data_IF_287596487697
#
_entry.id   IF_287596487697
#
_cell.length_a   1.000
_cell.length_b   1.000
_cell.length_c   1.000
_cell.angle_alpha   90.00
_cell.angle_beta   90.00
_cell.angle_gamma   90.00
#
_symmetry.space_group_name_H-M   'P 1'
#
loop_
_entity.id
_entity.type
_entity.pdbx_description
1 polymer ?
#
# COMPACT_ATOMS: atom_id res chain seq x y z
N UNK A 1 -6.36 -14.35 -6.68
CA UNK A 1 -5.78 -13.54 -5.28
C UNK A 1 -7.39 -12.81 -4.36
N UNK A 2 -7.17 -13.21 -3.08
CA UNK A 2 -8.33 -12.71 -2.14
C UNK A 2 -8.00 -11.17 -1.68
N UNK A 3 -9.16 -10.36 -2.04
CA UNK A 3 -8.93 -8.74 -1.44
C UNK A 3 -8.28 -9.20 0.04
N UNK A 4 -8.69 -9.88 0.80
CA UNK A 4 -8.36 -9.46 2.41
C UNK A 4 -6.76 -9.93 2.36
N UNK A 5 -6.44 -11.13 1.07
CA UNK A 5 -4.47 -11.50 1.45
C UNK A 5 -4.07 -10.32 0.75
N UNK A 6 -4.57 -9.68 -0.16
CA UNK A 6 -4.12 -8.71 -0.97
C UNK A 6 -3.98 -7.41 -0.11
N UNK A 7 -4.75 -7.20 0.54
CA UNK A 7 -4.85 -6.01 1.42
C UNK A 7 -3.82 -6.36 3.05
N UNK A 8 -3.64 -7.20 3.09
CA UNK A 8 -2.78 -7.90 4.35
C UNK A 8 -0.82 -7.74 3.90
N UNK A 9 -1.11 -8.33 2.15
CA UNK A 9 0.12 -8.03 1.74
C UNK A 9 0.48 -6.37 1.20
N UNK A 10 -0.22 -5.14 1.24
CA UNK A 10 0.05 -3.82 0.70
C UNK A 10 0.42 -3.81 2.52
N UNK A 11 -0.33 -4.01 3.57
CA UNK A 11 0.04 -3.57 5.28
C UNK A 11 1.65 -3.06 5.39
N UNK A 12 2.40 -4.34 4.40
CA UNK A 12 3.61 -4.45 4.32
C UNK A 12 4.35 -2.81 3.96
N UNK A 13 3.37 -2.14 3.31
CA UNK A 13 3.76 -1.04 2.56
C UNK A 13 4.91 0.23 3.46
N UNK A 14 4.99 0.36 4.50
CA UNK A 14 5.89 1.40 4.71
C UNK A 14 6.91 0.91 5.39
N UNK A 15 7.02 -0.65 5.29
CA UNK A 15 8.39 -1.50 5.19
C UNK A 15 8.95 -0.93 4.15
N UNK A 16 8.44 -1.48 3.09
CA UNK A 16 9.03 -0.85 1.99
C UNK A 16 9.86 0.60 1.51
N UNK A 17 8.78 1.14 2.04
CA UNK A 17 8.77 2.87 2.56
C UNK A 17 10.29 3.15 2.91
N UNK A 18 10.48 2.69 3.83
CA UNK A 18 11.14 2.68 5.11
C UNK A 18 12.66 2.43 4.77
N UNK A 19 13.17 1.32 4.00
CA UNK A 19 14.01 0.30 3.53
C UNK A 19 14.65 1.33 1.53
N UNK A 20 13.30 1.59 1.40
CA UNK A 20 13.94 2.47 -0.21
C UNK A 20 14.36 3.79 0.57
N UNK A 21 13.91 4.50 1.43
CA UNK A 21 14.65 6.18 2.12
C UNK A 21 15.89 5.91 2.55
N UNK A 22 16.00 4.47 3.25
CA UNK A 22 17.44 4.31 3.59
C UNK A 22 18.48 4.19 2.25
N UNK A 23 18.16 3.19 1.28
CA UNK A 23 19.15 3.25 -0.06
C UNK A 23 19.16 4.37 -0.55
N UNK A 24 17.94 5.24 -0.98
CA UNK A 24 17.93 6.22 -2.03
C UNK A 24 18.54 7.60 -0.91
N UNK A 25 18.21 7.25 0.13
CA UNK A 25 18.55 9.07 0.98
C UNK A 25 19.66 8.91 1.98
N UNK A 26 20.10 7.46 2.67
CA UNK A 26 20.92 7.16 3.27
C UNK A 26 20.61 7.68 4.93
N UNK A 27 19.50 7.86 4.79
CA UNK A 27 18.42 8.22 6.32
C UNK A 27 18.88 7.22 6.97
N UNK A 28 19.01 7.33 8.42
CA UNK A 28 19.19 6.70 9.74
C UNK A 28 18.20 5.99 10.15
N UNK A 29 18.26 4.66 9.96
CA UNK A 29 16.67 3.69 10.36
C UNK A 29 17.00 3.46 11.90
N UNK A 30 15.75 4.00 12.86
CA UNK A 30 16.01 3.78 14.30
C UNK A 30 16.29 2.44 14.54
N UNK A 31 16.64 1.78 15.84
CA UNK A 31 16.55 0.89 16.17
C UNK A 31 15.03 -0.12 16.20
N UNK A 32 14.26 0.59 16.94
CA UNK A 32 12.97 0.45 17.14
C UNK A 32 12.28 -0.35 15.51
N UNK A 33 12.86 0.75 14.33
CA UNK A 33 12.51 0.05 12.77
C UNK A 33 12.93 -1.12 12.63
N UNK A 34 14.00 -1.88 12.70
CA UNK A 34 14.76 -2.88 12.45
C UNK A 34 13.51 -3.68 13.27
N UNK A 35 13.41 -3.60 14.90
CA UNK A 35 12.52 -4.88 14.97
C UNK A 35 11.04 -5.01 14.26
N UNK A 36 10.39 -3.66 14.15
CA UNK A 36 9.23 -3.43 13.14
C UNK A 36 9.67 -3.96 11.30
N UNK A 37 10.56 -3.76 11.09
CA UNK A 37 11.20 -4.44 10.00
C UNK A 37 11.11 -6.16 9.64
N UNK A 38 11.57 -6.78 10.81
CA UNK A 38 11.51 -8.24 11.38
C UNK A 38 10.19 -8.70 11.52
N UNK A 39 9.57 -8.07 12.50
CA UNK A 39 7.96 -8.65 12.54
C UNK A 39 6.82 -8.55 11.03
N UNK A 40 7.56 -7.41 10.37
CA UNK A 40 6.79 -7.22 9.13
C UNK A 40 6.96 -8.06 8.02
N UNK A 41 8.22 -8.46 7.84
CA UNK A 41 8.96 -10.09 7.27
C UNK A 41 8.20 -11.02 7.80
N UNK A 42 8.14 -11.27 8.27
CA UNK A 42 7.41 -12.44 9.22
C UNK A 42 5.97 -12.38 9.69
N UNK A 43 5.31 -11.03 9.18
CA UNK A 43 4.18 -11.31 9.29
C UNK A 43 3.57 -11.70 7.61
N UNK A 44 4.01 -10.90 6.99
CA UNK A 44 3.47 -11.29 5.06
C UNK A 44 4.37 -13.03 4.91
N UNK A 45 5.64 -13.53 5.49
CA UNK A 45 5.95 -14.69 4.95
C UNK A 45 5.15 -15.70 6.20
N UNK A 46 4.46 -15.52 6.94
CA UNK A 46 3.11 -16.11 7.42
C UNK A 46 1.56 -16.15 6.38
N UNK A 47 2.04 -15.19 5.98
CA UNK A 47 0.63 -14.89 5.09
C UNK A 47 0.73 -15.54 3.72
N UNK A 48 1.84 -15.58 3.32
CA UNK A 48 2.74 -16.12 1.82
C UNK A 48 1.93 -17.85 1.97
N UNK A 49 3.01 -18.29 3.16
CA UNK A 49 3.01 -19.46 3.10
C UNK A 49 1.81 -20.14 3.44
N UNK A 50 0.27 -19.59 3.27
CA UNK A 50 -0.64 -20.58 3.50
C UNK A 50 -0.77 -21.25 2.49
N UNK A 51 -1.12 -22.81 2.73
CA UNK A 51 -0.96 -24.11 1.65
C UNK A 51 -2.20 -23.90 0.46
N UNK A 52 -3.45 -22.81 1.21
CA UNK A 52 -4.54 -22.79 0.85
C UNK A 52 -4.37 -21.75 -0.51
N UNK A 53 -3.44 -21.08 -0.03
CA UNK A 53 -3.10 -19.46 -1.49
C UNK A 53 -2.19 -20.15 -2.13
N UNK A 54 -0.95 -20.58 -1.38
CA UNK A 54 0.10 -21.06 -2.81
C UNK A 54 -0.24 -22.42 -3.88
N UNK A 55 -1.74 -22.85 -3.69
CA UNK A 55 -1.62 -24.21 -4.24
C UNK A 55 -3.25 -23.77 -5.36
N UNK A 56 -2.79 -22.37 -5.68
CA UNK A 56 -4.40 -21.66 -6.79
C UNK A 56 -3.30 -21.26 -7.74
N UNK A 57 -3.89 -21.68 -8.84
CA UNK A 57 -3.40 -21.40 -10.35
C UNK A 57 -3.01 -19.93 -10.32
N UNK A 58 -1.54 -19.29 -10.77
CA UNK A 58 -0.69 -17.44 -10.92
C UNK A 58 -1.18 -17.05 -9.77
N UNK A 59 -0.95 -17.37 -8.29
CA UNK A 59 -1.63 -16.80 -6.89
C UNK A 59 0.11 -15.89 -6.92
N UNK A 60 1.65 -16.72 -7.08
CA UNK A 60 2.82 -16.70 -6.89
C UNK A 60 2.74 -14.92 -7.76
N UNK A 61 2.31 -14.86 -9.34
CA UNK A 61 2.49 -13.97 -10.22
C UNK A 61 2.06 -12.90 -9.73
N UNK A 62 0.41 -13.35 -9.19
CA UNK A 62 0.03 -11.78 -8.29
C UNK A 62 0.46 -11.19 -7.77
N UNK A 63 1.04 -11.96 -5.82
CA UNK A 63 2.49 -11.31 -5.18
C UNK A 63 3.26 -11.33 -5.49
N UNK A 64 4.04 -10.95 -6.48
CA UNK A 64 4.82 -10.87 -7.18
C UNK A 64 4.76 -9.45 -7.93
N UNK A 65 3.25 -9.26 -8.07
CA UNK A 65 3.25 -8.33 -8.90
C UNK A 65 3.08 -7.36 -8.14
N UNK A 66 2.09 -7.64 -6.76
CA UNK A 66 1.58 -6.65 -5.59
C UNK A 66 3.14 -6.04 -4.84
N UNK A 67 3.58 -7.08 -4.79
CA UNK A 67 5.18 -6.62 -4.12
C UNK A 67 6.15 -5.63 -5.20
N UNK A 68 6.11 -5.67 -6.67
CA UNK A 68 6.53 -4.58 -7.58
C UNK A 68 5.23 -3.60 -7.29
N UNK A 69 4.51 -3.50 -6.80
CA UNK A 69 3.38 -2.26 -7.17
C UNK A 69 3.57 -1.70 -5.81
N UNK A 70 4.01 -2.49 -4.48
CA UNK A 70 4.24 -1.62 -3.46
C UNK A 70 6.26 -0.65 -3.64
N UNK A 71 6.67 -1.58 -4.26
CA UNK A 71 8.24 -0.89 -4.42
C UNK A 71 7.92 0.45 -5.38
N UNK A 72 6.80 0.31 -6.79
CA UNK A 72 6.67 1.11 -7.22
C UNK A 72 5.98 3.19 -6.73
N UNK A 73 5.01 2.45 -5.94
CA UNK A 73 4.47 3.26 -4.95
C UNK A 73 5.34 4.09 -3.71
N UNK A 74 5.89 3.07 -3.22
CA UNK A 74 7.01 3.55 -1.85
C UNK A 74 8.25 4.72 -2.50
N UNK A 75 8.83 4.43 -3.95
CA UNK A 75 9.71 5.02 -4.82
C UNK A 75 8.81 6.26 -5.25
N UNK A 76 7.28 6.08 -6.23
CA UNK A 76 6.94 7.43 -6.49
C UNK A 76 6.33 8.22 -5.15
N UNK A 77 6.23 8.12 -3.71
CA UNK A 77 6.05 8.80 -2.49
C UNK A 77 7.08 9.33 -2.14
N UNK A 78 8.40 9.00 -2.31
CA UNK A 78 9.86 9.41 -1.97
C UNK A 78 10.00 10.47 -2.81
N UNK A 79 9.80 10.25 -4.17
CA UNK A 79 9.60 11.14 -5.45
C UNK A 79 9.50 12.24 -4.94
N UNK A 80 7.80 12.26 -5.26
CA UNK A 80 6.62 13.49 -5.05
C UNK A 80 7.26 13.77 -3.55
N UNK A 81 7.56 13.67 -2.71
CA UNK A 81 7.62 14.22 -1.18
C UNK A 81 9.37 15.03 -1.43
N UNK A 82 9.95 14.62 -2.49
CA UNK A 82 11.22 15.83 -2.59
C UNK A 82 11.35 16.62 -4.13
N UNK A 83 10.56 16.05 -4.89
CA UNK A 83 10.47 16.88 -6.41
C UNK A 83 9.74 18.23 -6.50
N UNK A 84 10.65 19.11 -7.16
CA UNK A 84 9.81 20.33 -7.29
C UNK A 84 9.28 20.43 -8.59
N UNK A 85 7.39 20.30 -7.35
CA UNK A 85 6.45 20.01 -8.16
C UNK A 85 5.79 21.48 -7.97
N UNK A 86 4.46 21.67 -9.08
CA UNK A 86 3.83 22.95 -9.12
C UNK A 86 2.95 22.86 -7.49
N UNK A 87 3.29 24.08 -7.39
CA UNK A 87 2.86 25.44 -5.61
C UNK A 87 1.35 24.50 -5.39
N UNK A 88 0.23 24.52 -6.50
CA UNK A 88 -1.30 23.78 -6.64
C UNK A 88 -0.90 22.39 -6.45
N UNK A 89 -1.14 21.81 -5.52
CA UNK A 89 -1.47 20.30 -5.44
C UNK A 89 -2.14 19.70 -6.40
N UNK A 90 -3.64 20.54 -6.41
CA UNK A 90 -4.68 19.80 -7.59
C UNK A 90 -4.05 19.68 -9.16
N UNK A 91 -3.13 20.81 -9.66
CA UNK A 91 -2.48 20.54 -10.77
C UNK A 91 -1.66 19.78 -11.13
N UNK A 92 -1.06 18.90 -9.58
CA UNK A 92 -0.11 18.18 -10.02
C UNK A 92 -0.53 16.79 -9.74
N UNK A 93 -1.71 16.72 -8.98
CA UNK A 93 -2.41 15.41 -9.38
C UNK A 93 -3.13 15.46 -10.64
N UNK A 94 -3.76 16.71 -11.37
CA UNK A 94 -4.30 16.71 -12.97
C UNK A 94 -3.42 15.96 -13.37
N UNK A 95 -1.89 16.21 -13.64
CA UNK A 95 -1.21 15.50 -14.30
C UNK A 95 -0.74 14.30 -14.09
N UNK A 96 -0.69 13.61 -13.16
CA UNK A 96 -0.55 12.59 -12.66
C UNK A 96 -1.87 11.71 -13.08
N UNK A 97 -2.88 12.17 -12.66
CA UNK A 97 -3.65 11.51 -12.80
C UNK A 97 -3.99 11.38 -14.42
N UNK A 98 -3.63 12.17 -15.43
CA UNK A 98 -3.64 12.02 -16.96
C UNK A 98 -2.43 11.49 -17.78
N UNK A 99 -1.23 11.20 -17.05
CA UNK A 99 -0.55 10.33 -17.67
C UNK A 99 -0.77 9.05 -16.94
N UNK A 100 -1.54 8.80 -15.63
CA UNK A 100 -1.97 7.69 -15.63
C UNK A 100 -2.55 6.93 -16.54
N UNK A 101 -3.96 7.77 -16.94
CA UNK A 101 -5.10 7.49 -17.84
C UNK A 101 -4.65 7.26 -19.29
N UNK A 102 -3.47 8.03 -19.61
CA UNK A 102 -2.44 7.56 -20.69
C UNK A 102 -1.91 6.22 -20.56
N UNK A 103 -1.32 6.16 -19.54
CA UNK A 103 -0.54 4.87 -19.62
C UNK A 103 -1.25 3.74 -19.35
N UNK A 104 -2.43 3.72 -18.69
CA UNK A 104 -3.13 3.08 -18.39
C UNK A 104 -4.13 1.98 -19.80
N UNK A 105 -4.68 3.19 -20.44
CA UNK A 105 -5.39 3.48 -21.92
C UNK A 105 -4.02 2.37 -22.96
N UNK A 106 -2.80 2.53 -22.92
CA UNK A 106 -2.04 2.02 -23.70
C UNK A 106 -1.88 0.68 -23.36
N UNK A 107 -1.68 0.61 -21.86
CA UNK A 107 -1.73 -0.89 -21.30
C UNK A 107 -3.02 -1.98 -21.91
N UNK A 108 -4.06 -1.00 -21.62
CA UNK A 108 -5.47 -1.87 -22.23
C UNK A 108 -5.97 -2.01 -23.35
N UNK A 109 -5.10 -1.85 -24.04
CA UNK A 109 -4.95 -1.90 -25.80
C UNK A 109 -3.90 -2.89 -26.12
N UNK A 110 -3.00 -2.85 -25.36
CA UNK A 110 -1.90 -4.00 -25.65
C UNK A 110 -2.39 -5.44 -25.40
N UNK A 111 -3.43 -5.53 -24.06
CA UNK A 111 -3.72 -6.43 -23.56
C UNK A 111 -4.96 -7.07 -24.10
N UNK A 112 -5.35 -6.43 -25.10
CA UNK A 112 -7.14 -6.56 -25.78
C UNK A 112 -8.38 -6.08 -25.54
N UNK A 113 -8.22 -6.01 -23.81
CA UNK A 113 -9.55 -5.86 -23.08
C UNK A 113 -10.74 -4.72 -23.85
N UNK A 114 -11.61 -5.98 -23.81
CA UNK A 114 -12.78 -5.32 -23.81
C UNK A 114 -13.40 -4.34 -23.60
N UNK A 115 -13.79 -2.73 -24.64
CA UNK A 115 -14.22 -1.69 -24.51
C UNK A 115 -15.75 -1.62 -24.23
N UNK A 116 -16.19 -1.34 -23.55
CA UNK A 116 -17.72 -0.47 -23.34
C UNK A 116 -17.84 0.67 -22.77
N UNK A 117 -18.95 1.25 -23.42
CA UNK A 117 -19.07 2.98 -23.44
C UNK A 117 -19.63 2.62 -22.00
N UNK A 118 -19.35 3.85 -20.84
CA UNK A 118 -19.95 4.40 -19.91
C UNK A 118 -21.60 4.46 -19.76
N UNK A 119 -21.86 4.27 -21.02
CA UNK A 119 -23.92 4.44 -20.87
C UNK A 119 -24.28 2.86 -21.02
N UNK A 120 -23.50 2.15 -21.21
CA UNK A 120 -24.15 0.57 -21.16
C UNK A 120 -23.63 0.13 -20.25
N UNK A 121 -23.07 0.82 -18.88
CA UNK A 121 -23.08 0.13 -17.63
C UNK A 121 -24.33 -0.10 -17.14
N UNK A 122 -24.22 -0.97 -16.16
CA UNK A 122 -25.18 -0.90 -14.93
C UNK A 122 -25.72 0.35 -14.45
N UNK A 123 -26.24 0.82 -13.69
CA UNK A 123 -26.35 2.06 -12.70
C UNK A 123 -25.69 2.16 -11.39
N UNK A 124 -25.61 0.50 -10.87
CA UNK A 124 -24.90 0.98 -9.92
C UNK A 124 -23.14 0.85 -9.74
N UNK A 125 -22.56 0.09 -11.07
CA UNK A 125 -21.40 0.73 -11.40
C UNK A 125 -21.13 2.14 -11.80
N UNK A 126 -22.25 2.82 -12.50
CA UNK A 126 -22.01 4.11 -12.44
C UNK A 126 -22.09 5.08 -11.64
N UNK A 127 -22.05 4.68 -10.49
CA UNK A 127 -22.34 5.30 -9.03
C UNK A 127 -21.46 4.91 -8.55
N UNK A 128 -20.90 3.93 -8.61
CA UNK A 128 -19.89 3.11 -8.09
C UNK A 128 -18.19 4.14 -8.88
N UNK A 129 -18.42 4.18 -10.06
CA UNK A 129 -17.23 5.53 -10.71
C UNK A 129 -17.02 6.57 -10.41
N UNK A 130 -18.84 7.09 -10.44
CA UNK A 130 -18.51 8.44 -9.73
C UNK A 130 -17.79 9.18 -8.24
N UNK A 131 -18.23 7.11 -7.45
CA UNK A 131 -17.89 7.89 -6.03
C UNK A 131 -15.91 8.00 -6.36
N UNK A 132 -15.61 6.80 -6.87
CA UNK A 132 -14.79 6.46 -7.42
C UNK A 132 -13.22 7.33 -8.13
N UNK A 133 -14.09 8.33 -8.69
CA UNK A 133 -13.63 9.65 -9.45
C UNK A 133 -13.60 10.66 -8.70
N UNK A 134 -14.56 10.74 -7.79
CA UNK A 134 -14.55 12.16 -6.89
C UNK A 134 -13.31 11.65 -5.87
N UNK A 135 -13.93 10.79 -4.72
CA UNK A 135 -13.32 10.68 -3.56
C UNK A 135 -12.28 9.91 -3.92
N UNK A 136 -12.12 8.85 -4.28
CA UNK A 136 -10.81 7.68 -4.69
C UNK A 136 -9.74 8.57 -5.24
N UNK A 137 -10.07 9.49 -6.35
CA UNK A 137 -9.11 10.06 -7.02
C UNK A 137 -8.93 11.91 -6.72
N UNK A 138 -10.48 12.07 -7.27
CA UNK A 138 -9.88 14.23 -6.88
C UNK A 138 -9.11 14.05 -5.32
N UNK A 139 -10.53 14.25 -4.63
CA UNK A 139 -10.08 14.30 -3.36
C UNK A 139 -8.85 13.33 -2.74
N UNK A 140 -8.77 12.39 -3.11
CA UNK A 140 -8.13 11.32 -1.62
C UNK A 140 -6.85 11.43 -2.52
N UNK A 141 -6.01 11.48 -3.91
CA UNK A 141 -4.77 11.67 -4.53
C UNK A 141 -4.54 13.63 -4.07
N UNK A 142 -5.61 14.47 -4.34
CA UNK A 142 -4.89 16.13 -3.58
C UNK A 142 -4.16 16.02 -2.60
N UNK A 143 -5.26 15.45 -1.53
CA UNK A 143 -4.68 15.09 0.27
C UNK A 143 -3.61 14.44 0.07
N UNK A 144 -3.19 13.49 -0.52
CA UNK A 144 -1.91 12.78 -0.17
C UNK A 144 -0.83 13.08 -0.76
N UNK A 145 -0.80 14.08 -2.31
CA UNK A 145 -0.13 14.85 -2.32
C UNK A 145 0.54 16.04 -1.39
N UNK A 146 -0.67 17.01 -1.06
CA UNK A 146 -0.25 17.62 -0.38
C UNK A 146 0.37 16.79 1.15
N UNK A 147 -0.11 16.01 1.38
CA UNK A 147 0.42 15.14 2.95
C UNK A 147 1.25 14.96 3.09
N UNK A 148 2.32 14.80 1.64
CA UNK A 148 3.72 14.11 1.00
C UNK A 148 4.50 15.37 1.34
N UNK A 149 4.06 16.85 0.99
CA UNK A 149 5.17 17.56 1.16
C UNK A 149 4.86 17.71 2.25
N UNK A 150 3.81 18.15 3.16
CA UNK A 150 3.93 18.35 4.62
C UNK A 150 4.77 17.58 5.76
N UNK A 151 4.65 16.45 5.61
CA UNK A 151 5.55 15.54 6.43
C UNK A 151 5.79 14.13 6.20
N UNK A 152 6.69 13.52 6.38
CA UNK A 152 7.76 12.81 5.79
C UNK A 152 7.20 11.78 5.51
N UNK A 153 7.12 10.69 4.30
CA UNK A 153 6.67 9.44 3.27
C UNK A 153 6.41 8.43 4.36
N UNK A 154 6.96 8.45 4.80
CA UNK A 154 6.69 7.25 6.32
C UNK A 154 5.99 7.29 7.54
N UNK A 155 5.30 8.36 7.45
CA UNK A 155 4.39 9.28 8.36
C UNK A 155 3.15 9.11 7.17
N UNK A 156 2.95 9.37 6.14
CA UNK A 156 2.03 9.33 5.20
C UNK A 156 1.79 7.91 5.29
N UNK A 157 2.64 6.99 4.79
CA UNK A 157 2.44 5.72 4.89
C UNK A 157 1.91 4.65 6.04
N UNK A 158 1.59 5.47 7.20
CA UNK A 158 0.72 5.21 8.51
C UNK A 158 -0.52 4.74 7.99
N UNK A 159 -0.96 5.48 7.03
CA UNK A 159 -2.44 5.37 7.21
C UNK A 159 -2.76 4.40 6.64
N UNK A 160 -2.31 3.52 5.69
CA UNK A 160 -2.31 2.54 5.28
C UNK A 160 -2.46 1.14 6.38
N UNK A 161 -2.20 1.74 7.48
CA UNK A 161 -2.85 0.53 8.73
C UNK A 161 -3.72 0.49 9.08
N UNK A 162 -5.16 1.58 8.63
CA UNK A 162 -6.32 0.90 9.02
C UNK A 162 -6.86 0.01 7.27
N UNK A 163 -6.48 0.16 6.67
CA UNK A 163 -6.88 -0.53 5.23
C UNK A 163 -6.48 -1.93 5.12
N UNK A 164 -5.75 -3.15 6.72
CA UNK A 164 -5.97 -4.48 6.27
C UNK A 164 -7.10 -4.76 7.56
N UNK A 165 -7.21 -4.37 8.48
CA UNK A 165 -8.40 -4.22 9.25
C UNK A 165 -9.55 -3.88 8.71
N UNK A 166 -10.06 -3.04 8.03
CA UNK A 166 -11.73 -2.40 7.14
C UNK A 166 -11.09 -3.76 6.09
N UNK A 167 -10.47 -3.87 5.13
CA UNK A 167 -10.32 -5.12 4.47
C UNK A 167 -10.42 -6.24 5.15
N UNK A 168 -10.19 -6.93 6.09
CA UNK A 168 -10.47 -8.26 6.53
C UNK A 168 -12.00 -7.99 7.06
N UNK A 169 -12.44 -6.98 7.58
CA UNK A 169 -13.60 -6.89 8.30
C UNK A 169 -14.83 -6.49 7.32
N UNK A 170 -14.24 -5.92 6.01
CA UNK A 170 -15.91 -5.99 5.45
C UNK A 170 -15.36 -7.38 4.20
N UNK A 171 -14.05 -7.85 3.67
CA UNK A 171 -14.08 -9.57 3.44
C UNK A 171 -14.60 -10.15 3.87
N UNK A 172 -14.34 -10.12 5.35
CA UNK A 172 -15.56 -11.25 6.17
C UNK A 172 -17.00 -10.98 5.97
N UNK A 173 -17.33 -9.65 6.21
CA UNK A 173 -18.98 -9.15 6.15
C UNK A 173 -19.49 -9.36 5.00
N UNK A 174 -18.95 -8.80 3.41
CA UNK A 174 -19.70 -8.55 2.61
C UNK A 174 -19.55 -9.12 1.71
N UNK A 175 -17.99 -10.12 2.10
CA UNK A 175 -17.68 -11.13 0.64
C UNK A 175 -18.09 -12.62 1.14
N UNK A 176 -18.32 -12.82 2.51
CA UNK A 176 -18.42 -14.23 3.16
C UNK A 176 -16.36 -14.79 2.65
N UNK A 177 -15.56 -13.88 3.11
CA UNK A 177 -14.21 -14.73 2.47
C UNK A 177 -13.94 -15.25 4.43
N UNK A 178 -13.11 -16.35 4.42
CA UNK A 178 -13.10 -17.15 5.71
C UNK A 178 -11.58 -16.23 6.18
N UNK A 179 -11.74 -16.16 7.25
CA UNK A 179 -10.50 -15.70 8.02
C UNK A 179 -10.14 -16.90 8.62
N UNK A 180 -8.87 -16.90 8.34
CA UNK A 180 -7.88 -18.81 9.01
C UNK A 180 -7.37 -17.68 10.21
N UNK A 181 -7.64 -18.92 11.34
CA UNK A 181 -6.38 -18.03 12.36
C UNK A 181 -4.64 -17.71 11.82
N UNK A 182 -4.55 -18.20 10.97
CA UNK A 182 -3.23 -17.83 10.50
C UNK A 182 -2.90 -16.64 9.96
N UNK A 183 -3.97 -16.20 9.13
CA UNK A 183 -4.13 -14.90 8.80
C UNK A 183 -4.34 -13.72 9.73
N UNK A 184 -5.27 -14.34 11.26
CA UNK A 184 -5.48 -13.04 12.00
C UNK A 184 -4.08 -13.04 12.76
N UNK A 185 -3.27 -14.07 13.18
CA UNK A 185 -1.69 -13.89 14.23
C UNK A 185 -0.63 -13.44 13.00
N UNK A 186 -1.10 -13.74 11.64
CA UNK A 186 0.11 -12.88 10.54
C UNK A 186 -0.46 -11.16 10.49
N UNK A 187 -1.82 -10.76 10.70
CA UNK A 187 -2.09 -9.71 10.96
C UNK A 187 -1.41 -8.58 12.20
N UNK A 188 -2.07 -9.73 13.31
CA UNK A 188 -1.39 -9.22 14.14
C UNK A 188 0.00 -8.87 14.23
N UNK A 189 0.50 -10.17 13.97
CA UNK A 189 2.15 -9.72 13.60
C UNK A 189 2.44 -8.10 12.90
N UNK A 190 1.76 -8.20 11.90
CA UNK A 190 2.13 -7.48 11.05
C UNK A 190 2.23 -5.91 11.33
N UNK A 191 1.35 -5.68 12.28
CA UNK A 191 0.37 -4.57 12.56
C UNK A 191 1.26 -4.19 13.83
N UNK A 192 1.62 -4.82 14.49
CA UNK A 192 2.87 -5.01 15.49
C UNK A 192 4.24 -4.66 15.11
N UNK A 193 4.72 -4.99 13.74
CA UNK A 193 6.06 -4.38 13.19
C UNK A 193 5.72 -3.09 12.86
N UNK A 194 4.92 -3.21 11.85
CA UNK A 194 4.36 -1.35 11.64
C UNK A 194 4.29 -0.60 12.92
N UNK A 195 3.36 -0.97 14.31
CA UNK A 195 3.67 -0.16 15.30
C UNK A 195 5.10 0.48 15.71
N UNK A 196 6.01 -0.46 15.82
CA UNK A 196 7.52 -0.35 16.26
C UNK A 196 8.35 0.11 15.10
N UNK A 197 7.91 0.52 13.93
CA UNK A 197 8.12 1.42 12.60
C UNK A 197 8.42 2.90 13.18
N UNK A 198 6.79 3.24 13.39
CA UNK A 198 6.20 4.83 13.59
C UNK A 198 7.11 4.99 15.19
N UNK A 199 6.92 4.16 15.95
CA UNK A 199 7.23 4.25 17.14
C UNK A 199 8.81 5.30 17.16
N UNK A 200 8.53 6.71 17.66
CA UNK A 200 9.40 7.64 18.17
C UNK A 200 10.60 7.13 19.34
N UNK A 201 10.25 5.80 19.80
CA UNK A 201 11.00 5.30 21.47
C UNK A 201 12.21 4.89 20.52
N UNK A 202 13.33 5.84 21.05
CA UNK A 202 14.40 5.12 20.74
C UNK A 202 15.10 4.46 21.93
N UNK A 203 15.42 3.06 21.55
CA UNK A 203 15.65 2.13 22.59
C UNK A 203 17.26 2.94 23.21
N UNK A 204 17.32 3.53 24.45
CA UNK A 204 18.47 3.60 25.04
C UNK A 204 19.20 2.70 25.05
N UNK A 205 20.15 1.80 24.25
CA UNK A 205 20.93 0.75 24.55
C UNK A 205 21.82 1.47 25.62
N UNK A 206 21.81 1.61 26.99
CA UNK A 206 22.22 2.14 27.95
C UNK A 206 23.80 1.48 27.55
N UNK A 207 24.80 1.06 26.69
CA UNK A 207 26.14 0.46 26.84
C UNK A 207 26.47 1.01 28.43
N UNK A 208 26.67 -0.45 29.28
CA UNK A 208 27.06 -0.81 29.98
C UNK A 208 28.81 -0.88 29.99
N UNK A 209 29.61 0.45 30.00
CA UNK A 209 30.58 0.51 29.71
C UNK A 209 31.29 -0.76 30.83
N UNK A 210 31.97 -1.73 30.56
CA UNK A 210 33.34 -1.77 31.02
C UNK A 210 34.72 -2.11 29.68
#
# INVERSE_FOLDING_TARGET
>A
MDSGFTALEISAQPLVVLILMRIIQGKKISPMSYIGVILGFTGIFLLVSQKEIISQEGQIIGMLTIFACMISWAYASIFVGKADLPKNHFVNTGYQMFSGSIMLAIISLLLKEEWSLPGTWEKDVQWSMLALIIFGSIIAFTAFNYLLKMVSPEKVATSTYVNPIIALLLGWWILDERITLQSIIAAVILLTGVYFINTRRQLKVRFYGR
#
